data_IF_969139289133
#
_entry.id   IF_969139289133
#
_cell.length_a   1.000
_cell.length_b   1.000
_cell.length_c   1.000
_cell.angle_alpha   90.00
_cell.angle_beta   90.00
_cell.angle_gamma   90.00
#
_symmetry.space_group_name_H-M   'P 1'
#
loop_
_entity.id
_entity.type
_entity.pdbx_description
1 polymer ?
#
# COMPACT_ATOMS: atom_id res chain seq x y z
N UNK A 1 21.56 -7.46 17.93
CA UNK A 1 20.76 -7.37 17.01
C UNK A 1 19.82 -5.96 16.51
N UNK A 2 19.63 -5.80 15.86
CA UNK A 2 18.50 -3.92 15.23
C UNK A 2 17.20 -4.65 15.97
N UNK A 3 16.28 -3.69 15.58
CA UNK A 3 14.70 -3.89 15.94
C UNK A 3 14.62 -4.43 14.97
N UNK A 4 14.80 -4.06 13.87
CA UNK A 4 14.11 -4.86 12.60
C UNK A 4 14.72 -5.84 12.14
N UNK A 5 15.74 -6.62 12.75
CA UNK A 5 16.00 -7.75 12.57
C UNK A 5 15.62 -8.87 13.50
N UNK A 6 15.37 -7.74 14.55
CA UNK A 6 14.17 -8.83 16.08
C UNK A 6 12.58 -8.93 15.08
N UNK A 7 12.11 -7.78 14.59
CA UNK A 7 11.12 -7.66 13.41
C UNK A 7 10.91 -9.31 12.70
N UNK A 8 11.70 -9.05 11.66
CA UNK A 8 11.99 -10.16 10.55
C UNK A 8 11.85 -11.37 11.01
N UNK A 9 12.92 -11.62 12.06
CA UNK A 9 13.14 -13.14 12.62
C UNK A 9 11.52 -13.35 13.37
N UNK A 10 10.83 -12.42 14.13
CA UNK A 10 9.55 -12.88 14.57
C UNK A 10 8.31 -12.94 13.36
N UNK A 11 8.71 -12.21 12.48
CA UNK A 11 7.52 -12.47 11.12
C UNK A 11 7.60 -13.85 10.53
N UNK A 12 8.97 -14.26 10.71
CA UNK A 12 9.36 -15.53 9.80
C UNK A 12 8.95 -16.78 10.58
N UNK A 13 9.10 -16.67 11.95
CA UNK A 13 9.00 -17.80 12.54
C UNK A 13 7.90 -18.79 12.35
N UNK A 14 6.39 -18.78 11.99
CA UNK A 14 5.63 -19.52 11.27
C UNK A 14 5.69 -19.82 9.79
N UNK A 15 7.19 -19.94 9.38
CA UNK A 15 7.20 -19.70 7.78
C UNK A 15 6.89 -18.63 6.26
N UNK A 16 6.00 -17.96 7.05
CA UNK A 16 5.48 -16.36 6.60
C UNK A 16 6.62 -15.67 6.07
N UNK A 17 6.63 -15.30 4.63
CA UNK A 17 7.72 -14.47 4.11
C UNK A 17 7.02 -12.68 5.11
N UNK A 18 8.12 -12.38 5.45
CA UNK A 18 8.43 -10.98 5.95
C UNK A 18 8.99 -10.04 4.73
N UNK A 19 7.38 -9.25 4.17
CA UNK A 19 7.93 -7.77 3.56
C UNK A 19 8.02 -6.85 4.26
N UNK A 20 8.85 -6.25 4.23
CA UNK A 20 8.64 -4.58 5.07
C UNK A 20 8.71 -3.36 4.10
N UNK A 21 7.07 -3.09 4.15
CA UNK A 21 6.33 -1.56 3.14
C UNK A 21 7.58 -0.07 3.83
N UNK A 22 7.58 0.36 2.61
CA UNK A 22 8.78 1.68 2.68
C UNK A 22 7.85 2.66 2.60
N UNK A 23 7.46 3.38 3.00
CA UNK A 23 7.12 4.79 2.68
C UNK A 23 7.63 6.43 3.14
N UNK A 24 6.98 7.20 2.56
CA UNK A 24 7.25 8.47 2.73
C UNK A 24 5.91 9.49 2.70
N UNK A 25 5.66 10.02 3.76
CA UNK A 25 4.74 10.63 4.09
C UNK A 25 4.04 12.06 3.13
N UNK A 26 4.94 12.43 2.58
CA UNK A 26 5.23 13.77 2.40
C UNK A 26 4.13 14.74 2.78
N UNK A 27 3.12 15.22 2.38
CA UNK A 27 2.45 16.24 2.87
C UNK A 27 1.54 15.79 3.56
N UNK A 28 1.65 14.26 4.08
CA UNK A 28 0.11 13.88 5.04
C UNK A 28 1.79 13.42 6.45
N UNK A 29 2.45 14.14 6.45
CA UNK A 29 3.41 13.83 7.96
C UNK A 29 3.04 14.66 9.30
N UNK A 30 2.58 14.65 10.02
CA UNK A 30 2.20 14.73 11.08
C UNK A 30 3.35 15.07 12.08
N UNK A 31 4.11 14.32 11.79
CA UNK A 31 5.49 14.63 13.17
C UNK A 31 6.39 15.71 13.08
N UNK A 32 6.24 16.56 12.18
CA UNK A 32 7.17 17.99 11.84
C UNK A 32 6.78 19.15 10.82
N UNK A 33 6.08 19.50 11.10
CA UNK A 33 4.80 20.30 10.31
C UNK A 33 6.05 21.54 9.49
N UNK A 34 6.97 22.01 10.30
CA UNK A 34 7.79 23.02 10.12
C UNK A 34 8.91 22.43 9.12
N UNK A 35 8.60 20.80 9.11
CA UNK A 35 9.74 20.71 7.89
C UNK A 35 8.47 19.58 6.64
N UNK A 36 7.39 20.06 6.33
CA UNK A 36 6.60 19.49 5.44
C UNK A 36 6.86 19.78 4.29
N UNK A 37 7.27 18.41 3.47
CA UNK A 37 7.59 18.71 1.85
C UNK A 37 6.52 17.63 0.82
N UNK A 38 6.67 18.37 -0.57
CA UNK A 38 5.87 17.42 -1.16
C UNK A 38 5.94 18.03 -2.25
N UNK A 39 5.99 17.25 -3.46
CA UNK A 39 6.16 17.22 -4.70
C UNK A 39 6.06 19.09 -5.52
N UNK A 40 4.55 19.48 -4.57
CA UNK A 40 4.46 21.00 -5.13
C UNK A 40 4.10 21.85 -3.70
N UNK A 41 4.13 23.26 -3.77
CA UNK A 41 4.06 23.78 -2.51
C UNK A 41 2.18 23.66 -2.43
N UNK A 42 1.07 22.85 -2.16
CA UNK A 42 -0.32 22.09 -2.11
C UNK A 42 -0.22 21.60 -0.84
N UNK A 43 -1.45 22.21 -0.44
CA UNK A 43 -1.74 21.70 1.11
C UNK A 43 -2.73 20.49 0.59
N UNK A 44 -3.05 19.41 1.61
CA UNK A 44 -3.63 17.73 1.10
C UNK A 44 -5.14 18.39 1.34
N UNK A 45 -5.79 19.11 1.56
CA UNK A 45 -6.77 19.16 1.26
C UNK A 45 -7.63 19.17 2.72
N UNK A 46 -7.14 17.88 3.67
CA UNK A 46 -7.45 17.74 4.74
C UNK A 46 -7.63 19.58 5.56
N UNK A 47 -8.91 19.33 6.23
CA UNK A 47 -9.13 20.18 7.18
C UNK A 47 -7.63 20.57 8.26
N UNK A 48 -7.20 22.26 8.65
CA UNK A 48 -6.03 21.86 9.34
C UNK A 48 -4.39 21.34 8.97
N UNK A 49 -4.56 21.10 7.70
CA UNK A 49 -3.33 20.37 7.29
C UNK A 49 -2.52 21.59 6.58
N UNK A 50 -1.49 21.37 6.87
CA UNK A 50 -0.44 22.81 6.70
C UNK A 50 -0.34 23.00 4.74
N UNK A 51 0.55 23.80 4.33
CA UNK A 51 1.19 23.58 3.20
C UNK A 51 2.49 23.17 2.92
N UNK A 52 2.39 22.03 2.45
CA UNK A 52 4.21 21.55 2.32
C UNK A 52 5.09 22.64 1.42
N UNK A 53 6.77 22.55 1.41
CA UNK A 53 7.30 23.13 1.12
C UNK A 53 7.30 22.31 -0.14
N UNK A 54 7.94 22.61 -1.17
CA UNK A 54 8.17 22.04 -3.04
C UNK A 54 9.44 21.75 -2.51
N UNK A 55 9.86 20.21 -2.76
CA UNK A 55 10.87 19.67 -3.08
C UNK A 55 11.71 20.13 -3.87
N UNK A 56 13.21 20.16 -4.30
CA UNK A 56 13.94 20.45 -4.96
C UNK A 56 14.69 19.25 -5.81
N UNK A 57 14.81 19.42 -6.75
CA UNK A 57 15.18 18.33 -8.24
C UNK A 57 16.48 17.65 -7.57
N UNK A 58 17.34 17.90 -6.46
CA UNK A 58 18.31 17.53 -5.65
C UNK A 58 17.98 16.44 -5.03
N UNK A 59 16.80 16.79 -4.17
CA UNK A 59 16.08 16.23 -3.21
C UNK A 59 14.97 15.55 -3.66
N UNK A 60 14.01 15.09 -4.33
CA UNK A 60 14.00 13.97 -5.12
C UNK A 60 15.49 13.52 -5.33
N UNK A 61 16.03 13.36 -6.05
CA UNK A 61 17.35 12.38 -5.75
C UNK A 61 17.72 11.60 -4.89
N UNK A 62 17.85 12.47 -3.84
CA UNK A 62 18.27 11.90 -2.50
C UNK A 62 17.15 11.45 -2.00
N UNK A 63 15.56 11.69 -2.11
CA UNK A 63 14.81 10.32 -1.77
C UNK A 63 14.37 9.32 -2.25
N UNK A 64 14.74 9.25 -3.72
CA UNK A 64 15.20 7.63 -4.85
C UNK A 64 16.18 6.99 -3.88
N UNK A 65 17.67 7.68 -3.41
CA UNK A 65 18.54 7.32 -2.99
C UNK A 65 17.87 6.54 -1.94
N UNK A 66 17.41 7.46 -0.65
CA UNK A 66 17.12 6.80 0.60
C UNK A 66 15.87 5.70 0.62
N UNK A 67 15.43 5.38 -0.20
CA UNK A 67 14.53 4.08 -0.59
C UNK A 67 15.55 2.87 -1.28
N UNK A 68 16.56 3.17 -1.60
CA UNK A 68 17.60 2.28 -2.16
C UNK A 68 18.11 1.94 -1.02
N UNK A 69 19.10 2.85 -0.50
CA UNK A 69 19.16 2.84 0.99
C UNK A 69 17.89 2.04 2.48
N UNK A 70 17.38 2.02 2.21
CA UNK A 70 16.24 1.33 3.18
C UNK A 70 16.12 0.21 2.47
N UNK A 71 16.29 -0.18 1.21
CA UNK A 71 15.81 -1.54 0.89
C UNK A 71 17.32 -2.26 1.21
N UNK A 72 18.47 -1.91 1.45
CA UNK A 72 19.39 -2.05 1.86
C UNK A 72 19.19 -2.47 3.32
N UNK A 73 18.96 -1.70 4.32
CA UNK A 73 18.81 -1.99 5.70
C UNK A 73 17.85 -3.25 6.02
N UNK A 74 16.88 -3.61 4.87
CA UNK A 74 15.72 -4.03 5.15
C UNK A 74 16.14 -6.06 4.43
N UNK A 75 17.22 -5.98 3.29
CA UNK A 75 17.89 -7.31 3.35
C UNK A 75 18.85 -7.32 4.48
N UNK A 76 19.78 -6.44 5.27
CA UNK A 76 20.40 -6.31 6.18
C UNK A 76 19.78 -7.20 7.94
N UNK A 77 18.39 -6.71 7.51
CA UNK A 77 17.88 -6.88 8.66
C UNK A 77 16.91 -8.76 8.72
N UNK A 78 17.21 -9.16 7.36
CA UNK A 78 16.90 -10.21 7.08
C UNK A 78 15.04 -10.39 7.04
N UNK A 79 14.73 -9.35 6.64
CA UNK A 79 13.50 -9.73 5.83
C UNK A 79 13.13 -10.25 4.16
N UNK A 80 12.24 -10.58 3.64
CA UNK A 80 12.08 -10.74 2.24
C UNK A 80 12.43 -10.33 1.45
N UNK A 81 11.86 -9.62 1.56
CA UNK A 81 11.18 -8.44 0.70
C UNK A 81 10.96 -7.27 1.31
N UNK A 82 10.80 -6.04 0.31
CA UNK A 82 10.29 -4.68 0.07
C UNK A 82 9.06 -4.16 -0.89
N UNK A 83 8.39 -3.67 -0.12
CA UNK A 83 7.02 -3.01 -1.23
C UNK A 83 6.87 -1.62 -0.78
N UNK A 84 6.97 -0.98 -2.26
CA UNK A 84 7.70 0.26 -2.11
C UNK A 84 5.74 0.65 -2.37
N UNK A 85 5.41 1.79 -1.44
CA UNK A 85 4.48 2.56 -0.64
C UNK A 85 3.87 3.48 -2.11
N UNK A 86 3.27 2.80 -3.30
CA UNK A 86 2.77 4.25 -4.31
C UNK A 86 1.91 4.60 -4.05
N UNK A 87 0.61 4.89 -2.87
CA UNK A 87 -0.86 4.77 -2.96
C UNK A 87 -0.71 5.92 -1.42
N UNK A 88 -2.37 5.96 -1.54
CA UNK A 88 -2.85 6.68 -0.28
C UNK A 88 -2.56 8.27 0.17
N UNK A 89 -2.40 8.88 -1.11
CA UNK A 89 -1.81 9.96 -1.32
C UNK A 89 -0.62 10.73 -0.32
N UNK A 90 0.26 9.57 -0.21
CA UNK A 90 1.83 9.48 0.39
C UNK A 90 2.12 10.30 -0.51
N UNK A 91 4.18 10.57 -0.63
CA UNK A 91 4.67 11.02 -1.36
C UNK A 91 4.65 10.64 -2.83
N UNK A 92 4.92 9.14 -3.27
CA UNK A 92 4.87 8.55 -4.72
C UNK A 92 3.25 8.86 -4.90
N UNK A 93 2.39 8.63 -4.56
CA UNK A 93 0.82 8.81 -4.80
C UNK A 93 1.22 10.53 -5.49
N UNK A 94 1.68 11.64 -4.34
CA UNK A 94 1.94 13.14 -4.93
C UNK A 94 2.29 13.11 -5.81
N UNK A 95 3.49 12.75 -6.24
CA UNK A 95 4.37 12.70 -7.33
C UNK A 95 3.34 12.47 -8.61
N UNK A 96 2.83 11.56 -8.73
CA UNK A 96 1.91 10.44 -9.58
C UNK A 96 0.51 12.18 -10.25
N UNK A 97 -0.01 12.54 -8.06
CA UNK A 97 -1.46 13.12 -9.05
C UNK A 97 -0.87 14.71 -9.49
N UNK A 98 -1.66 14.69 -10.81
CA UNK A 98 -1.65 16.62 -11.18
C UNK A 98 -2.18 17.32 -9.91
N UNK A 99 -2.78 16.80 -9.24
CA UNK A 99 -3.70 17.70 -7.79
C UNK A 99 -2.28 17.93 -7.17
N UNK A 100 -1.43 17.29 -6.73
CA UNK A 100 -0.53 17.50 -5.79
C UNK A 100 0.99 18.04 -6.29
N UNK A 101 1.05 17.50 -7.56
CA UNK A 101 2.27 17.32 -8.58
C UNK A 101 1.91 18.79 -9.96
N UNK A 102 2.72 20.03 -9.41
CA UNK A 102 2.33 20.79 -10.59
C UNK A 102 3.85 21.39 -10.72
N UNK A 103 4.79 20.77 -10.74
CA UNK A 103 6.12 20.82 -11.26
C UNK A 103 6.14 21.42 -12.66
N UNK A 104 6.90 21.69 -12.97
CA UNK A 104 7.56 21.75 -14.69
C UNK A 104 8.72 21.22 -14.81
N UNK A 105 9.18 20.74 -14.14
CA UNK A 105 10.56 20.22 -14.42
C UNK A 105 10.30 18.23 -14.88
N UNK A 106 11.33 17.38 -15.25
CA UNK A 106 11.11 16.36 -15.27
C UNK A 106 10.50 15.56 -14.46
N UNK A 107 10.30 15.99 -13.50
CA UNK A 107 9.13 14.73 -12.26
C UNK A 107 7.89 15.39 -12.80
N UNK A 108 7.48 16.52 -13.06
CA UNK A 108 5.88 17.09 -13.40
C UNK A 108 5.92 16.60 -14.68
N UNK A 109 6.85 16.82 -15.64
CA UNK A 109 6.37 16.49 -17.33
C UNK A 109 6.33 14.92 -17.00
N UNK A 110 6.66 13.90 -16.51
CA UNK A 110 6.31 12.56 -16.66
C UNK A 110 6.14 12.09 -14.90
N UNK A 111 4.83 12.08 -14.85
CA UNK A 111 4.28 11.78 -13.16
C UNK A 111 4.93 10.66 -12.71
N UNK A 112 4.98 9.70 -13.65
CA UNK A 112 5.53 8.16 -13.51
C UNK A 112 6.93 7.92 -13.19
N UNK A 113 7.81 8.83 -13.69
CA UNK A 113 9.11 8.79 -12.94
C UNK A 113 9.46 8.48 -12.19
N UNK A 114 9.45 9.18 -11.22
CA UNK A 114 9.47 9.31 -9.45
C UNK A 114 9.55 8.20 -8.88
N UNK A 115 8.01 6.93 -9.19
CA UNK A 115 8.38 5.96 -9.05
C UNK A 115 8.58 4.79 -9.79
N UNK A 116 8.76 5.02 -10.73
CA UNK A 116 9.86 4.17 -11.46
C UNK A 116 11.36 4.12 -11.46
N UNK A 117 11.84 5.13 -11.03
CA UNK A 117 13.57 5.63 -10.42
C UNK A 117 13.67 5.16 -9.34
N UNK A 118 12.44 5.03 -8.40
CA UNK A 118 12.27 4.30 -6.84
C UNK A 118 12.65 2.64 -6.76
N UNK A 119 12.17 2.29 -8.05
CA UNK A 119 12.10 0.85 -8.40
C UNK A 119 13.75 0.59 -8.86
N UNK A 120 14.03 1.00 -9.99
CA UNK A 120 15.14 1.10 -9.81
C UNK A 120 16.34 1.28 -9.01
N UNK A 121 16.23 2.22 -8.21
CA UNK A 121 17.28 2.43 -7.25
C UNK A 121 16.95 1.17 -5.84
N UNK A 122 15.94 0.66 -5.46
CA UNK A 122 15.85 -0.67 -5.22
C UNK A 122 16.18 -1.85 -5.53
N UNK A 123 15.67 -1.72 -6.91
CA UNK A 123 16.06 -2.70 -7.20
C UNK A 123 17.64 -3.28 -7.61
N UNK A 124 18.49 -2.18 -7.59
CA UNK A 124 20.04 -1.59 -7.89
C UNK A 124 20.55 -2.15 -6.67
N UNK A 125 19.97 -1.83 -5.65
CA UNK A 125 20.64 -2.29 -3.98
C UNK A 125 20.36 -3.56 -3.73
N UNK A 126 19.23 -4.49 -4.17
CA UNK A 126 18.83 -5.71 -4.36
C UNK A 126 20.36 -6.45 -5.23
N UNK A 127 21.01 -6.21 -6.63
CA UNK A 127 21.62 -6.40 -6.73
C UNK A 127 22.91 -6.39 -6.28
N UNK A 128 23.11 -5.22 -5.67
CA UNK A 128 24.22 -4.49 -5.01
C UNK A 128 24.63 -5.72 -3.83
N UNK A 129 23.78 -5.96 -3.39
CA UNK A 129 23.49 -6.83 -2.12
C UNK A 129 23.64 -8.72 -2.51
N UNK A 130 23.67 -8.96 -3.67
CA UNK A 130 23.72 -10.59 -4.24
C UNK A 130 22.19 -11.16 -3.78
N UNK A 131 21.15 -10.32 -3.00
CA UNK A 131 20.29 -10.97 -3.19
C UNK A 131 19.17 -11.07 -3.94
N UNK A 132 19.39 -12.42 -4.60
CA UNK A 132 18.61 -12.64 -6.02
C UNK A 132 17.19 -12.99 -5.76
N UNK A 133 17.23 -13.65 -4.19
CA UNK A 133 15.59 -14.17 -3.61
C UNK A 133 14.63 -13.20 -2.94
N UNK A 134 15.27 -11.67 -3.15
CA UNK A 134 14.55 -10.67 -2.41
C UNK A 134 13.54 -10.02 -3.14
N UNK A 135 12.39 -10.08 -2.24
CA UNK A 135 11.30 -9.72 -3.08
C UNK A 135 11.29 -7.83 -3.56
N UNK A 136 10.96 -7.20 -4.77
CA UNK A 136 9.97 -6.03 -4.53
C UNK A 136 8.82 -5.98 -5.12
N UNK A 137 7.84 -5.10 -4.13
CA UNK A 137 6.76 -4.78 -4.39
C UNK A 137 6.32 -3.85 -4.82
N UNK A 138 5.34 -3.08 -5.47
CA UNK A 138 4.58 -2.19 -5.66
C UNK A 138 3.05 -1.71 -5.66
N UNK A 139 2.97 -0.78 -4.59
CA UNK A 139 1.62 -0.85 -4.22
C UNK A 139 1.10 0.81 -4.85
N UNK A 140 -0.11 0.46 -5.36
CA UNK A 140 -1.06 2.18 -6.10
C UNK A 140 -2.18 1.86 -5.70
N UNK A 141 -2.35 3.28 -5.99
CA UNK A 141 -4.24 3.79 -6.11
C UNK A 141 -4.81 3.47 -7.40
N UNK A 142 -5.91 3.06 -7.48
CA UNK A 142 -6.47 2.81 -8.48
C UNK A 142 -6.92 4.15 -9.36
N UNK A 143 -7.82 5.25 -8.68
CA UNK A 143 -8.10 6.32 -8.66
C UNK A 143 -7.88 7.38 -8.11
N UNK A 144 -8.06 8.89 -7.83
CA UNK A 144 -7.92 9.95 -7.12
C UNK A 144 -9.37 10.90 -7.40
N UNK A 145 -10.12 10.82 -6.56
CA UNK A 145 -11.13 11.78 -6.91
C UNK A 145 -10.95 13.31 -6.60
N UNK A 146 -11.71 14.24 -7.46
CA UNK A 146 -11.80 15.56 -7.56
C UNK A 146 -11.03 16.13 -8.83
N UNK A 147 -10.96 17.64 -8.84
CA UNK A 147 -10.27 18.36 -9.71
C UNK A 147 -8.70 17.78 -9.83
N UNK A 148 -8.42 17.65 -11.07
CA UNK A 148 -6.95 17.48 -11.18
C UNK A 148 -6.57 15.82 -10.64
N UNK A 149 -7.37 14.84 -9.99
CA UNK A 149 -7.34 14.43 -9.72
C UNK A 149 -6.91 13.01 -10.94
N UNK A 150 -6.49 11.87 -10.80
CA UNK A 150 -5.82 10.70 -11.76
C UNK A 150 -7.17 9.59 -11.89
N UNK A 151 -7.36 9.58 -13.44
CA UNK A 151 -8.51 8.09 -13.30
C UNK A 151 -7.97 7.13 -13.39
N UNK A 152 -8.75 6.10 -13.58
CA UNK A 152 -8.82 4.69 -13.67
C UNK A 152 -7.52 4.39 -14.74
N UNK A 153 -7.89 4.85 -16.19
CA UNK A 153 -7.10 4.90 -17.47
C UNK A 153 -5.23 5.76 -17.14
N UNK A 154 -5.29 6.60 -16.36
CA UNK A 154 -4.21 7.19 -15.82
C UNK A 154 -3.06 6.29 -15.28
N UNK A 155 -3.92 5.74 -14.37
CA UNK A 155 -3.37 4.22 -13.31
C UNK A 155 -2.71 3.25 -14.40
N UNK A 156 -3.68 2.73 -15.16
CA UNK A 156 -3.42 2.16 -16.08
C UNK A 156 -2.60 1.97 -17.22
N UNK A 157 -1.95 2.94 -17.53
CA UNK A 157 -1.05 3.46 -18.65
C UNK A 157 0.47 3.33 -17.77
N UNK A 158 -0.29 3.27 -16.44
CA UNK A 158 1.24 3.08 -15.11
C UNK A 158 1.31 1.87 -15.00
N UNK A 159 0.01 0.99 -14.53
CA UNK A 159 0.53 -0.28 -14.74
C UNK A 159 0.96 -1.13 -15.46
N UNK A 160 0.69 -0.40 -16.80
CA UNK A 160 1.33 -0.91 -18.21
C UNK A 160 3.18 -1.16 -18.24
N UNK A 161 3.30 0.33 -17.50
CA UNK A 161 4.82 0.51 -17.35
C UNK A 161 5.66 -0.40 -16.16
N UNK A 162 4.96 -0.42 -14.97
CA UNK A 162 4.78 -1.33 -13.98
C UNK A 162 5.24 -2.82 -14.10
N UNK A 163 4.37 -3.38 -15.13
CA UNK A 163 4.20 -4.35 -15.60
C UNK A 163 5.39 -5.29 -16.13
N UNK A 164 6.11 -4.25 -16.85
CA UNK A 164 7.22 -4.32 -17.23
C UNK A 164 8.65 -4.39 -16.57
N UNK A 165 8.52 -3.61 -15.44
CA UNK A 165 9.39 -3.39 -14.26
C UNK A 165 10.10 -4.48 -13.74
N UNK A 166 11.17 -4.12 -13.49
CA UNK A 166 11.92 -5.37 -12.09
C UNK A 166 10.94 -5.34 -11.09
N UNK A 167 9.95 -5.34 -11.09
CA UNK A 167 9.26 -5.96 -9.79
C UNK A 167 8.64 -7.09 -9.49
N UNK A 168 8.46 -7.72 -8.58
CA UNK A 168 8.07 -9.35 -8.43
C UNK A 168 6.53 -9.12 -8.05
N UNK A 169 5.96 -8.58 -7.50
CA UNK A 169 4.25 -8.29 -7.41
C UNK A 169 4.03 -6.88 -7.82
N UNK A 170 2.41 -6.84 -8.01
CA UNK A 170 1.44 -5.76 -8.00
C UNK A 170 0.55 -5.56 -6.72
N UNK A 171 0.42 -4.45 -6.15
CA UNK A 171 -0.19 -4.32 -4.93
C UNK A 171 -1.65 -3.50 -5.10
N UNK A 172 -2.78 -3.22 -5.55
CA UNK A 172 -3.80 -2.87 -5.61
C UNK A 172 -4.19 -2.02 -4.17
N UNK A 173 -4.15 -0.76 -4.14
CA UNK A 173 -4.85 -0.61 -3.33
C UNK A 173 -6.31 0.19 -2.97
N UNK A 174 -7.30 -0.06 -2.80
CA UNK A 174 -8.51 0.22 -2.65
C UNK A 174 -9.93 0.00 -1.34
N UNK A 175 -10.66 0.60 -1.40
CA UNK A 175 -11.49 0.76 -0.31
C UNK A 175 -12.62 -0.83 -0.46
N UNK A 176 -13.12 -0.61 -1.48
CA UNK A 176 -13.80 -1.81 -1.76
C UNK A 176 -13.43 -2.38 -2.91
N UNK A 177 -13.33 -3.97 -3.18
CA UNK A 177 -13.07 -4.73 -4.18
C UNK A 177 -13.60 -4.59 -5.36
N UNK A 178 -14.99 -4.77 -5.21
CA UNK A 178 -15.96 -4.71 -6.23
C UNK A 178 -16.06 -2.98 -6.67
N UNK A 179 -15.54 -1.58 -6.88
CA UNK A 179 -15.59 -0.80 -6.90
C UNK A 179 -15.41 -0.88 -8.71
N UNK A 180 -16.20 -0.18 -9.11
CA UNK A 180 -16.11 0.45 -10.60
C UNK A 180 -15.16 1.65 -10.83
N UNK A 181 -14.54 2.29 -12.30
CA UNK A 181 -13.66 3.02 -12.26
C UNK A 181 -14.77 4.55 -11.68
N UNK A 182 -14.37 5.55 -10.75
CA UNK A 182 -15.45 6.70 -11.35
C UNK A 182 -15.88 7.26 -12.31
N UNK A 183 -15.35 7.71 -13.28
CA UNK A 183 -15.75 8.21 -14.69
C UNK A 183 -16.32 7.01 -15.60
N UNK A 184 -16.92 6.41 -14.98
CA UNK A 184 -17.42 4.77 -15.97
C UNK A 184 -18.93 4.82 -15.87
N UNK A 185 -19.34 4.49 -16.69
CA UNK A 185 -20.97 4.44 -16.39
C UNK A 185 -20.87 2.63 -15.60
N UNK A 186 -22.02 2.47 -14.88
CA UNK A 186 -23.01 1.52 -14.34
C UNK A 186 -22.88 0.61 -15.24
N UNK A 187 -21.90 -0.77 -14.86
CA UNK A 187 -22.05 -2.04 -15.42
C UNK A 187 -20.83 -2.35 -16.40
N UNK A 188 -19.70 -1.08 -16.21
CA UNK A 188 -18.59 -1.01 -16.48
C UNK A 188 -17.66 -2.17 -15.56
N UNK A 189 -16.85 -3.10 -16.48
CA UNK A 189 -15.75 -4.05 -15.96
C UNK A 189 -15.31 -3.28 -14.04
N UNK A 190 -15.25 -4.02 -12.97
CA UNK A 190 -15.01 -3.29 -11.85
C UNK A 190 -13.45 -3.49 -12.13
N UNK A 191 -12.46 -2.67 -11.13
CA UNK A 191 -11.46 -1.68 -11.42
C UNK A 191 -10.24 -3.01 -11.42
N UNK A 192 -10.63 -4.02 -10.55
CA UNK A 192 -9.14 -5.74 -10.36
C UNK A 192 -9.67 -6.27 -11.80
N UNK A 193 -10.63 -6.05 -12.64
CA UNK A 193 -10.67 -6.98 -13.85
C UNK A 193 -9.49 -5.95 -15.23
N UNK A 194 -9.90 -4.82 -15.07
CA UNK A 194 -9.61 -3.85 -15.67
C UNK A 194 -7.75 -4.17 -15.40
N UNK A 195 -7.42 -4.10 -14.02
CA UNK A 195 -5.97 -4.18 -13.93
C UNK A 195 -5.43 -5.46 -14.23
N UNK A 196 -5.87 -6.33 -13.99
CA UNK A 196 -5.45 -7.89 -14.56
C UNK A 196 -5.18 -7.67 -15.73
N UNK A 197 -6.58 -7.01 -17.00
CA UNK A 197 -6.14 -7.38 -18.28
C UNK A 197 -4.91 -6.46 -18.78
N UNK A 198 -4.85 -5.46 -17.87
CA UNK A 198 -3.72 -4.17 -18.45
C UNK A 198 -2.43 -5.08 -17.75
N UNK A 199 -2.33 -5.78 -16.75
CA UNK A 199 -1.13 -6.68 -16.30
C UNK A 199 -0.59 -7.89 -17.15
N UNK A 200 -1.62 -8.12 -17.78
CA UNK A 200 -1.97 -9.14 -18.58
C UNK A 200 -0.86 -10.72 -18.67
N UNK A 201 -1.31 -10.75 -17.09
CA UNK A 201 -0.63 -12.19 -16.35
C UNK A 201 1.20 -11.94 -16.26
N UNK A 202 1.92 -11.02 -16.60
CA UNK A 202 3.41 -10.51 -16.80
C UNK A 202 3.97 -10.21 -14.64
N UNK A 203 3.06 -10.06 -14.26
CA UNK A 203 3.38 -9.42 -13.11
C UNK A 203 1.62 -10.37 -12.25
N UNK A 204 2.23 -10.85 -10.41
CA UNK A 204 1.23 -11.22 -9.38
C UNK A 204 0.40 -9.89 -9.28
N UNK A 205 -0.56 -9.92 -8.80
CA UNK A 205 -1.81 -8.81 -8.56
C UNK A 205 -2.06 -9.35 -7.10
N UNK A 206 -1.84 -8.52 -5.93
CA UNK A 206 -2.74 -8.58 -4.69
C UNK A 206 -3.58 -7.55 -4.54
N UNK A 207 -4.56 -7.77 -4.09
CA UNK A 207 -6.19 -7.19 -4.16
C UNK A 207 -6.25 -6.63 -2.48
N UNK A 208 -7.05 -5.77 -2.11
CA UNK A 208 -7.49 -5.49 -1.09
C UNK A 208 -8.75 -4.56 -1.43
N UNK A 209 -9.66 -4.36 -0.30
CA UNK A 209 -10.44 -3.47 0.17
C UNK A 209 -11.75 -4.38 0.54
N UNK A 210 -12.56 -3.76 1.67
CA UNK A 210 -13.93 -4.58 1.64
C UNK A 210 -13.86 -5.88 2.53
N UNK A 211 -12.59 -6.59 1.92
CA UNK A 211 -13.04 -8.31 2.43
C UNK A 211 -12.97 -8.25 3.68
N UNK A 212 -14.18 -8.91 4.45
CA UNK A 212 -14.50 -9.37 5.41
C UNK A 212 -14.67 -10.96 6.10
N UNK A 213 -15.16 -11.44 4.79
CA UNK A 213 -15.89 -13.07 5.38
C UNK A 213 -14.64 -13.81 4.58
N UNK A 214 -14.57 -15.21 5.07
CA UNK A 214 -14.31 -16.47 3.93
C UNK A 214 -14.19 -16.75 2.27
N UNK A 215 -15.65 -16.54 2.42
CA UNK A 215 -17.05 -16.33 1.51
C UNK A 215 -16.64 -14.96 0.19
N UNK A 216 -16.66 -13.77 0.72
CA UNK A 216 -15.75 -12.53 0.00
C UNK A 216 -14.50 -12.70 -0.28
N UNK A 217 -13.76 -13.52 0.73
CA UNK A 217 -12.22 -13.66 0.03
C UNK A 217 -11.94 -14.63 -1.04
N UNK A 218 -12.95 -15.67 -1.08
CA UNK A 218 -13.10 -16.39 -1.87
C UNK A 218 -13.84 -16.08 -3.12
N UNK A 219 -14.77 -15.16 -3.38
CA UNK A 219 -15.02 -14.42 -4.78
C UNK A 219 -14.07 -13.25 -5.07
N UNK A 220 -13.26 -12.50 -4.22
CA UNK A 220 -12.19 -12.04 -4.40
C UNK A 220 -10.88 -12.55 -5.08
N UNK A 221 -10.96 -14.04 -4.90
CA UNK A 221 -9.69 -14.61 -5.63
C UNK A 221 -10.55 -15.00 -6.70
N UNK A 222 -11.85 -15.25 -7.46
CA UNK A 222 -11.94 -15.45 -8.48
C UNK A 222 -11.83 -14.18 -9.36
N UNK A 223 -11.50 -13.46 -9.33
CA UNK A 223 -11.82 -12.15 -10.16
C UNK A 223 -9.94 -12.53 -10.94
N UNK A 224 -9.63 -13.44 -10.79
CA UNK A 224 -8.11 -14.19 -10.73
C UNK A 224 -6.70 -13.22 -10.97
N UNK A 225 -7.03 -12.14 -9.64
CA UNK A 225 -6.12 -11.96 -8.21
C UNK A 225 -5.63 -13.18 -8.06
N UNK A 226 -3.85 -13.31 -8.01
CA UNK A 226 -3.03 -14.15 -7.03
C UNK A 226 -3.11 -13.88 -5.61
N UNK A 227 -3.46 -12.97 -5.31
CA UNK A 227 -3.77 -12.77 -3.83
C UNK A 227 -4.95 -12.03 -2.99
N UNK A 228 -5.30 -12.29 -1.97
CA UNK A 228 -5.90 -11.43 -1.25
C UNK A 228 -5.38 -11.06 0.22
N UNK A 229 -5.64 -9.47 -0.34
CA UNK A 229 -4.72 -9.00 1.01
C UNK A 229 -5.59 -8.77 2.53
N UNK A 230 -5.74 -8.82 3.82
CA UNK A 230 -6.08 -9.01 4.86
C UNK A 230 -6.05 -7.57 5.75
N UNK A 231 -5.89 -6.96 6.41
CA UNK A 231 -5.46 -5.94 7.12
C UNK A 231 -5.88 -5.54 8.64
N UNK A 232 -7.72 -5.51 8.39
CA UNK A 232 -8.08 -4.95 9.59
C UNK A 232 -8.63 -6.97 10.06
N UNK A 233 -8.70 -7.49 9.24
CA UNK A 233 -9.27 -8.78 9.81
C UNK A 233 -8.61 -9.72 10.68
N UNK A 234 -7.53 -9.35 10.36
CA UNK A 234 -5.56 -9.66 11.10
C UNK A 234 -5.92 -9.46 12.36
N UNK A 235 -5.90 -8.04 12.36
CA UNK A 235 -6.50 -7.30 13.85
C UNK A 235 -7.44 -7.43 14.88
N UNK A 236 -8.42 -8.16 14.07
CA UNK A 236 -9.81 -8.63 14.78
C UNK A 236 -9.29 -9.78 15.38
N UNK A 237 -8.86 -10.75 14.39
CA UNK A 237 -8.44 -12.71 14.48
C UNK A 237 -7.10 -12.38 13.80
N UNK A 238 -5.96 -12.76 14.64
CA UNK A 238 -4.71 -13.54 13.93
C UNK A 238 -5.00 -14.25 13.66
N UNK A 239 -5.96 -15.37 13.62
CA UNK A 239 -5.70 -17.05 13.28
C UNK A 239 -6.97 -17.29 12.06
N UNK A 240 -6.99 -15.74 11.52
CA UNK A 240 -8.50 -15.13 11.00
C UNK A 240 -8.45 -16.87 9.50
N UNK A 241 -6.82 -16.90 8.97
CA UNK A 241 -6.91 -17.91 8.12
C UNK A 241 -6.64 -19.18 8.01
N UNK A 242 -6.23 -19.68 9.70
CA UNK A 242 -5.86 -21.35 10.32
C UNK A 242 -7.30 -21.53 10.61
N UNK A 243 -8.27 -20.68 11.16
CA UNK A 243 -9.43 -21.01 11.40
C UNK A 243 -10.35 -21.14 9.90
N UNK A 244 -10.25 -20.63 8.87
CA UNK A 244 -10.71 -21.00 7.21
C UNK A 244 -10.32 -22.51 6.94
N UNK A 245 -8.90 -22.71 6.98
CA UNK A 245 -8.60 -23.80 6.53
C UNK A 245 -8.36 -24.97 7.55
N UNK A 246 -9.23 -24.93 8.71
CA UNK A 246 -9.68 -25.83 9.46
C UNK A 246 -11.16 -26.01 9.87
N UNK A 247 -11.98 -25.15 8.78
CA UNK A 247 -13.13 -25.29 8.76
C UNK A 247 -14.01 -25.16 10.08
N UNK A 248 -13.14 -23.64 10.65
CA UNK A 248 -14.05 -23.29 11.91
C UNK A 248 -14.27 -21.51 11.52
N UNK A 249 -14.51 -21.57 10.43
CA UNK A 249 -15.39 -20.02 10.29
C UNK A 249 -16.52 -19.31 10.93
N UNK A 250 -17.31 -20.50 11.73
CA UNK A 250 -17.99 -19.86 12.90
C UNK A 250 -17.25 -19.33 13.94
N UNK A 251 -16.39 -19.74 14.09
CA UNK A 251 -15.29 -18.72 15.51
C UNK A 251 -14.65 -18.00 15.05
N UNK A 252 -14.52 -17.26 13.90
CA UNK A 252 -13.72 -16.13 13.48
C UNK A 252 -14.48 -15.03 14.23
N UNK A 253 -13.21 -14.00 14.72
CA UNK A 253 -14.09 -12.98 15.21
C UNK A 253 -14.21 -11.66 14.32
N UNK A 254 -15.45 -11.00 14.01
CA UNK A 254 -16.03 -9.86 12.64
C UNK A 254 -15.51 -8.51 13.76
N UNK A 255 -15.87 -8.50 15.15
CA UNK A 255 -15.70 -7.36 15.80
C UNK A 255 -14.02 -7.07 16.55
N UNK A 256 -13.81 -5.85 16.96
CA UNK A 256 -12.75 -5.76 17.19
C UNK A 256 -12.96 -6.17 19.13
N UNK A 257 -11.45 -6.37 19.10
CA UNK A 257 -11.21 -6.91 20.61
C UNK A 257 -11.52 -6.16 21.55
N UNK A 258 -12.27 -6.22 22.56
CA UNK A 258 -12.89 -5.01 23.71
C UNK A 258 -10.83 -5.24 24.48
N UNK A 259 -11.12 -4.15 25.26
CA UNK A 259 -9.70 -3.70 26.24
C UNK A 259 -9.31 -4.76 26.91
N UNK A 260 -9.86 -5.74 26.85
CA UNK A 260 -9.63 -6.89 27.77
C UNK A 260 -8.80 -7.76 27.01
N UNK A 261 -8.94 -7.84 26.13
CA UNK A 261 -8.56 -9.06 25.12
C UNK A 261 -7.84 -8.52 23.61
N UNK A 262 -7.50 -7.45 23.97
CA UNK A 262 -6.34 -6.69 22.78
C UNK A 262 -5.42 -7.07 22.78
N UNK A 263 -4.68 -7.40 24.11
CA UNK A 263 -3.60 -7.80 24.37
C UNK A 263 -3.18 -9.39 23.90
N UNK A 264 -4.36 -10.05 23.88
CA UNK A 264 -4.90 -11.34 23.57
C UNK A 264 -3.87 -11.26 21.69
N UNK A 265 -4.62 -10.73 21.24
CA UNK A 265 -4.33 -10.17 19.37
C UNK A 265 -2.98 -9.42 19.12
N UNK A 266 -1.90 -9.46 20.72
CA UNK A 266 -1.02 -8.23 20.33
C UNK A 266 -1.18 -6.78 20.16
N UNK A 267 -2.20 -6.27 20.24
CA UNK A 267 -2.74 -4.70 19.76
C UNK A 267 -2.29 -4.22 21.43
N UNK A 268 -0.69 -3.04 20.84
CA UNK A 268 -0.44 -2.58 22.07
C UNK A 268 -1.92 -1.53 22.08
N UNK A 269 -2.20 -1.17 23.96
CA UNK A 269 -3.08 -0.18 24.59
C UNK A 269 -2.50 1.17 23.73
N UNK A 270 -2.00 1.71 23.36
CA UNK A 270 -1.52 2.82 22.18
C UNK A 270 -2.84 3.08 21.14
N UNK A 271 -2.07 1.65 20.25
CA UNK A 271 -2.69 1.13 19.15
C UNK A 271 -4.05 1.02 19.11
N UNK A 272 -4.62 0.36 19.81
CA UNK A 272 -5.97 0.10 20.37
C UNK A 272 -6.62 1.40 20.44
N UNK A 273 -6.17 2.54 21.39
CA UNK A 273 -6.96 3.90 21.29
C UNK A 273 -6.82 4.55 19.96
N UNK A 274 -6.15 4.58 19.02
CA UNK A 274 -5.99 5.42 18.19
C UNK A 274 -7.13 4.23 17.01
N UNK A 275 -7.24 3.36 17.27
CA UNK A 275 -8.10 2.58 16.66
C UNK A 275 -9.52 2.96 17.07
N UNK A 276 -9.58 2.97 17.95
CA UNK A 276 -11.38 3.68 18.76
C UNK A 276 -11.76 5.04 18.34
N UNK A 277 -10.43 5.74 18.50
CA UNK A 277 -10.34 7.36 18.07
C UNK A 277 -10.49 7.94 16.63
N UNK A 278 -9.51 7.38 15.92
CA UNK A 278 -9.01 7.85 14.15
C UNK A 278 -9.46 6.59 13.31
N UNK A 279 -9.68 5.74 13.77
CA UNK A 279 -10.62 4.29 12.62
C UNK A 279 -12.19 4.50 13.40
N UNK A 280 -12.62 4.89 14.82
CA UNK A 280 -13.68 4.76 15.03
C UNK A 280 -14.77 5.42 14.52
N UNK A 281 -14.80 5.28 13.37
CA UNK A 281 -16.14 5.24 12.58
C UNK A 281 -17.00 4.22 13.04
N UNK A 282 -18.08 3.64 13.64
CA UNK A 282 -18.29 2.24 13.87
C UNK A 282 -17.97 1.80 12.47
N UNK A 283 -17.41 0.45 12.31
CA UNK A 283 -18.07 -0.42 10.81
C UNK A 283 -18.78 -1.35 11.98
N UNK A 284 -19.99 -0.93 12.10
CA UNK A 284 -21.44 -0.97 12.51
C UNK A 284 -21.62 -1.44 10.73
N UNK A 285 -20.91 -2.13 9.76
CA UNK A 285 -21.65 -2.60 9.07
C UNK A 285 -21.17 -4.32 9.56
N UNK A 286 -22.35 -5.20 9.73
CA UNK A 286 -22.73 -6.50 9.67
C UNK A 286 -22.41 -7.00 8.76
N UNK A 287 -21.72 -8.09 8.27
CA UNK A 287 -21.69 -8.78 6.80
C UNK A 287 -22.89 -8.24 6.21
N UNK A 288 -23.20 -8.06 4.79
CA UNK A 288 -24.78 -7.75 4.17
C UNK A 288 -25.41 -8.87 4.08
N UNK A 289 -26.18 -9.17 4.45
CA UNK A 289 -26.90 -10.24 3.85
C UNK A 289 -27.36 -10.99 2.55
#
# INVERSE_FOLDING_TARGET
>A
MSRLSEMAQAMKKGGSLAILQIFHAGRRAFVAPEKLEGASAIASGIPGSQTPRELTGEEVEDIIKAFGEATRRAIQAGFDGVEIHGANHYLIHQFFSAKSNQRTDKWGQERSRFGLAIIEACRKAIQEAGASQFLLGYRFSPQEKGEKGFHLKDTLAFVNQLADAEIDYLHLSQDDVWDVPNDEPAGSDNVVKQVLATINQRKPLIIVGGISTPQEAQEAKETGAEFVALGMQYLREPQWVAKVEAGQEDRIRYTMPDEAAVREVGINPFMYRYMQEDLGKPITQAPKQ
#
